data_IF_759093068901
#
_entry.id   IF_759093068901
#
_cell.length_a   1.000
_cell.length_b   1.000
_cell.length_c   1.000
_cell.angle_alpha   90.00
_cell.angle_beta   90.00
_cell.angle_gamma   90.00
#
_symmetry.space_group_name_H-M   'P 1'
#
loop_
_entity.id
_entity.type
_entity.pdbx_description
1 polymer ?
#
# COMPACT_ATOMS: atom_id res chain seq x y z
N UNK A 1 -31.79 27.80 -3.49
CA UNK A 1 -31.20 27.27 -3.18
C UNK A 1 -30.67 25.31 -3.98
N UNK A 2 -30.02 25.07 -4.33
CA UNK A 2 -30.17 23.18 -4.39
C UNK A 2 -30.81 22.51 -3.43
N UNK A 3 -30.41 22.96 -2.12
CA UNK A 3 -30.90 22.01 -1.35
C UNK A 3 -31.76 21.91 -1.09
N UNK A 4 -32.88 22.84 -1.29
CA UNK A 4 -34.39 22.97 -1.41
C UNK A 4 -35.09 22.03 -2.00
N UNK A 5 -34.44 20.90 -3.24
CA UNK A 5 -34.87 20.10 -4.17
C UNK A 5 -34.77 19.05 -3.84
N UNK A 6 -34.13 18.47 -2.16
CA UNK A 6 -33.37 17.32 -2.14
C UNK A 6 -32.54 16.51 -3.09
N UNK A 7 -31.65 17.32 -3.52
CA UNK A 7 -30.70 17.17 -4.60
C UNK A 7 -29.42 17.21 -3.60
N UNK A 8 -28.93 16.02 -3.03
CA UNK A 8 -27.39 15.81 -2.39
C UNK A 8 -26.53 16.58 -3.60
N UNK A 9 -25.74 17.60 -3.27
CA UNK A 9 -24.75 17.62 -4.08
C UNK A 9 -23.63 16.41 -3.96
N UNK A 10 -23.76 15.58 -4.86
CA UNK A 10 -22.26 14.68 -5.15
C UNK A 10 -21.24 15.83 -6.17
N UNK A 11 -20.31 16.10 -5.84
CA UNK A 11 -19.58 16.64 -6.76
C UNK A 11 -19.18 15.75 -7.41
N UNK A 12 -19.39 15.52 -8.50
CA UNK A 12 -18.77 14.22 -9.54
C UNK A 12 -17.57 15.02 -9.89
N UNK A 13 -16.50 15.01 -9.38
CA UNK A 13 -15.31 15.57 -9.94
C UNK A 13 -14.87 13.82 -10.99
N UNK A 14 -15.20 14.49 -12.50
CA UNK A 14 -14.84 13.35 -13.38
C UNK A 14 -12.98 13.36 -13.80
N UNK A 15 -12.66 12.56 -13.40
CA UNK A 15 -11.29 12.19 -13.61
C UNK A 15 -11.44 11.92 -15.31
N UNK A 16 -11.40 12.64 -16.00
CA UNK A 16 -10.91 12.66 -17.75
C UNK A 16 -9.15 12.73 -18.21
N UNK A 17 -9.07 11.76 -19.03
CA UNK A 17 -7.62 11.66 -19.34
C UNK A 17 -6.57 13.36 -19.23
N UNK A 18 -7.07 14.01 -19.35
CA UNK A 18 -6.96 15.72 -19.36
C UNK A 18 -7.15 16.54 -17.78
N UNK A 19 -7.28 15.51 -16.84
CA UNK A 19 -7.70 16.76 -15.83
C UNK A 19 -6.21 16.22 -14.18
N UNK A 20 -5.47 15.25 -15.78
CA UNK A 20 -4.47 15.37 -14.77
C UNK A 20 -4.16 14.51 -13.42
N UNK A 21 -2.68 14.51 -13.28
CA UNK A 21 -1.99 13.62 -12.14
C UNK A 21 -2.57 13.73 -10.94
N UNK A 22 -3.43 15.24 -10.96
CA UNK A 22 -3.45 14.63 -8.88
C UNK A 22 -5.01 14.75 -9.03
N UNK A 23 -5.86 14.51 -9.82
CA UNK A 23 -7.15 14.12 -9.89
C UNK A 23 -7.53 12.66 -9.13
N UNK A 24 -6.73 11.65 -9.26
CA UNK A 24 -6.53 10.54 -8.60
C UNK A 24 -6.19 10.34 -7.36
N UNK A 25 -5.23 10.87 -7.35
CA UNK A 25 -4.91 10.76 -5.53
C UNK A 25 -5.83 12.05 -4.66
N UNK A 26 -6.26 12.91 -4.98
CA UNK A 26 -6.80 13.91 -4.88
C UNK A 26 -8.79 12.72 -4.18
N UNK A 27 -9.07 12.64 -5.42
CA UNK A 27 -10.01 11.39 -4.97
C UNK A 27 -9.96 10.39 -3.88
N UNK A 28 -8.33 9.74 -4.17
CA UNK A 28 -8.17 8.53 -2.65
C UNK A 28 -8.10 9.38 -1.57
N UNK A 29 -7.34 10.68 -1.48
CA UNK A 29 -7.45 11.84 -0.02
C UNK A 29 -9.05 11.97 0.38
N UNK A 30 -9.81 12.61 -0.26
CA UNK A 30 -10.93 13.12 -0.02
C UNK A 30 -12.26 11.91 0.28
N UNK A 31 -12.46 11.26 -0.24
CA UNK A 31 -13.41 10.21 -0.76
C UNK A 31 -12.70 8.75 -0.27
N UNK A 32 -12.03 8.41 0.38
CA UNK A 32 -11.40 7.46 0.97
C UNK A 32 -10.81 7.64 1.91
N UNK A 33 -9.93 8.82 2.35
CA UNK A 33 -8.64 9.15 3.32
C UNK A 33 -7.77 8.65 3.23
N UNK A 34 -7.16 8.05 1.65
CA UNK A 34 -6.08 7.92 1.84
C UNK A 34 -4.82 8.58 0.82
N UNK A 35 -3.83 9.07 1.77
CA UNK A 35 -2.57 10.04 1.02
C UNK A 35 -1.70 9.38 0.83
N UNK A 36 -1.34 9.45 -0.52
CA UNK A 36 -0.31 8.65 -1.28
C UNK A 36 1.28 9.75 -1.07
N UNK A 37 1.96 8.56 -0.71
CA UNK A 37 3.60 9.80 -1.09
C UNK A 37 3.37 10.25 -2.39
N UNK A 38 4.57 11.11 -2.34
CA UNK A 38 4.40 12.45 -3.23
C UNK A 38 4.54 10.94 -4.73
N UNK A 39 5.98 10.09 -4.44
CA UNK A 39 6.31 9.21 -5.71
C UNK A 39 5.18 8.11 -6.41
N UNK A 40 4.41 7.68 -5.18
CA UNK A 40 3.73 6.53 -5.58
C UNK A 40 2.25 7.53 -5.79
N UNK A 41 2.24 8.72 -5.83
CA UNK A 41 0.83 9.80 -6.81
C UNK A 41 1.41 10.11 -8.23
N UNK A 42 2.60 9.81 -8.36
CA UNK A 42 3.27 9.91 -9.42
C UNK A 42 2.83 8.85 -10.21
N UNK A 43 3.12 7.31 -9.76
CA UNK A 43 3.07 6.39 -10.41
C UNK A 43 1.55 5.79 -10.66
N UNK A 44 1.22 5.78 -9.49
CA UNK A 44 -0.64 5.61 -9.92
C UNK A 44 -1.47 6.12 -10.73
N UNK A 45 -1.37 7.76 -10.33
CA UNK A 45 -1.73 8.61 -11.74
C UNK A 45 -1.50 8.35 -13.01
N UNK A 46 -0.38 7.54 -13.35
CA UNK A 46 0.22 6.95 -14.73
C UNK A 46 -0.50 5.83 -14.63
N UNK A 47 -1.13 4.86 -13.95
CA UNK A 47 -1.71 3.73 -13.78
C UNK A 47 -3.07 4.17 -13.90
N UNK A 48 -3.78 5.26 -13.37
CA UNK A 48 -4.91 5.32 -14.05
C UNK A 48 -5.41 6.12 -15.34
N UNK A 49 -4.27 6.87 -15.54
CA UNK A 49 -4.31 7.51 -17.23
C UNK A 49 -4.17 6.08 -17.89
N UNK A 50 -3.45 5.26 -17.73
CA UNK A 50 -3.10 4.28 -18.87
C UNK A 50 -4.34 3.55 -18.95
N UNK A 51 -5.27 2.89 -17.37
CA UNK A 51 -6.49 2.76 -17.80
C UNK A 51 -7.78 3.02 -18.57
N UNK A 52 -8.06 4.14 -18.28
CA UNK A 52 -8.41 5.53 -18.63
C UNK A 52 -8.55 5.16 -20.47
N UNK A 53 -7.56 5.29 -20.78
CA UNK A 53 -7.10 5.20 -22.26
C UNK A 53 -7.38 3.91 -23.09
N UNK A 54 -7.32 2.87 -22.17
CA UNK A 54 -7.23 1.38 -22.20
C UNK A 54 -8.97 1.05 -22.76
N UNK A 55 -9.79 2.13 -21.77
CA UNK A 55 -10.59 0.87 -21.57
C UNK A 55 -11.45 2.21 -22.29
N UNK A 56 -11.22 3.69 -22.45
CA UNK A 56 -12.25 5.16 -22.80
C UNK A 56 -12.96 5.18 -21.88
N UNK A 57 -13.67 4.54 -20.59
CA UNK A 57 -14.05 4.81 -19.57
C UNK A 57 -13.99 6.42 -19.21
N UNK A 58 -14.36 6.70 -18.04
CA UNK A 58 -14.55 7.37 -17.16
C UNK A 58 -14.52 7.10 -15.75
N UNK A 59 -13.01 7.47 -15.07
CA UNK A 59 -12.76 7.13 -14.06
C UNK A 59 -13.10 8.06 -12.52
N UNK A 60 -14.24 7.29 -12.70
CA UNK A 60 -14.96 7.44 -11.17
C UNK A 60 -14.37 7.55 -9.64
N UNK A 61 -14.41 7.69 -8.22
CA UNK A 61 -13.84 7.24 -7.73
C UNK A 61 -13.48 5.93 -7.19
N UNK A 62 -14.89 5.13 -7.39
CA UNK A 62 -15.11 3.54 -7.11
C UNK A 62 -14.08 2.75 -8.12
N UNK A 63 -14.24 3.59 -9.58
CA UNK A 63 -13.52 2.49 -10.44
C UNK A 63 -11.44 3.13 -9.97
N UNK A 64 -11.37 3.87 -9.69
CA UNK A 64 -10.22 4.56 -8.52
C UNK A 64 -9.88 4.22 -7.35
N UNK A 65 -10.72 3.67 -6.66
CA UNK A 65 -10.44 3.07 -5.68
C UNK A 65 -10.17 1.44 -6.12
N UNK A 66 -11.27 0.93 -6.99
CA UNK A 66 -10.41 -0.63 -7.09
C UNK A 66 -9.13 -0.56 -7.79
N UNK A 67 -8.83 0.17 -8.98
CA UNK A 67 -7.62 0.56 -9.08
C UNK A 67 -6.68 0.30 -8.17
N UNK A 68 -6.87 0.87 -7.07
CA UNK A 68 -5.86 1.20 -5.86
C UNK A 68 -6.06 0.13 -5.34
N UNK A 69 -6.81 -0.64 -4.91
CA UNK A 69 -7.23 -2.19 -4.33
C UNK A 69 -6.43 -3.39 -4.87
N UNK A 70 -6.45 -3.43 -6.36
CA UNK A 70 -5.67 -4.54 -7.21
C UNK A 70 -4.73 -4.38 -7.32
N UNK A 71 -3.85 -2.86 -7.30
CA UNK A 71 -2.62 -3.04 -7.53
C UNK A 71 -1.66 -2.72 -6.79
N UNK A 72 -2.39 -2.00 -5.41
CA UNK A 72 -1.52 -2.51 -3.95
C UNK A 72 -1.84 -3.08 -2.73
N UNK A 73 -3.30 -3.36 -2.54
CA UNK A 73 -3.88 -3.74 -1.51
C UNK A 73 -4.17 -5.84 -1.52
N UNK A 74 -4.63 -5.53 -2.65
CA UNK A 74 -4.95 -7.44 -3.00
C UNK A 74 -3.75 -8.49 -3.46
N UNK A 75 -2.39 -7.79 -3.45
CA UNK A 75 -1.72 -8.56 -3.64
C UNK A 75 -1.13 -9.81 -2.77
N UNK A 76 -1.49 -10.80 -3.07
CA UNK A 76 -1.19 -12.01 -2.13
C UNK A 76 -0.16 -13.23 -2.98
N UNK A 77 0.39 -12.81 -4.16
CA UNK A 77 1.34 -13.54 -4.45
C UNK A 77 2.73 -12.68 -4.83
N UNK A 78 3.61 -13.36 -4.90
CA UNK A 78 4.12 -14.72 -4.10
C UNK A 78 4.30 -15.07 -3.08
N UNK A 79 3.90 -13.66 -2.32
CA UNK A 79 4.31 -13.82 -1.01
C UNK A 79 2.44 -13.45 -0.16
N UNK A 80 2.41 -14.61 0.72
CA UNK A 80 0.80 -14.31 1.42
C UNK A 80 1.62 -13.88 2.87
N UNK A 81 1.01 -12.86 3.82
CA UNK A 81 1.08 -12.57 5.18
C UNK A 81 0.20 -13.49 5.82
N UNK A 82 0.50 -15.20 6.36
CA UNK A 82 -0.39 -15.54 7.23
C UNK A 82 -0.40 -15.28 8.60
N UNK A 83 0.35 -14.96 9.29
CA UNK A 83 0.95 -14.73 10.72
C UNK A 83 1.87 -13.48 10.97
N UNK A 84 1.50 -12.41 12.23
CA UNK A 84 2.79 -11.60 11.99
C UNK A 84 2.74 -11.48 14.24
N UNK A 85 3.82 -11.58 14.17
CA UNK A 85 4.17 -11.40 15.84
C UNK A 85 5.33 -10.47 15.77
N UNK A 86 5.38 -9.57 16.99
CA UNK A 86 6.56 -8.71 17.26
C UNK A 86 6.51 -8.63 18.88
N UNK A 87 7.92 -8.95 19.17
CA UNK A 87 8.08 -8.67 20.71
C UNK A 87 9.52 -7.46 20.92
N UNK A 88 9.11 -7.01 21.80
CA UNK A 88 10.60 -6.00 22.40
C UNK A 88 11.91 -7.18 23.02
N UNK A 89 12.90 -6.86 21.87
CA UNK A 89 14.05 -8.04 22.90
C UNK A 89 15.29 -6.87 23.40
N UNK A 90 14.97 -5.64 23.66
CA UNK A 90 15.95 -4.64 23.84
C UNK A 90 15.53 -3.54 24.33
N UNK A 91 16.10 -2.26 24.44
CA UNK A 91 15.68 -0.75 24.50
C UNK A 91 15.33 0.27 23.06
N UNK A 92 15.80 -0.60 21.85
CA UNK A 92 16.06 -0.33 20.52
C UNK A 92 15.86 -1.36 19.89
N UNK A 93 15.54 -2.56 20.37
CA UNK A 93 15.43 -3.61 19.26
C UNK A 93 13.97 -4.41 19.89
N UNK A 94 13.76 -5.13 18.33
CA UNK A 94 12.47 -5.93 18.41
C UNK A 94 12.81 -7.47 17.29
N UNK A 95 11.96 -8.46 17.94
CA UNK A 95 12.21 -9.45 17.14
C UNK A 95 10.84 -9.64 16.90
N UNK A 96 11.32 -9.81 15.17
CA UNK A 96 9.30 -10.41 15.04
C UNK A 96 9.54 -11.93 14.36
N UNK A 97 8.43 -12.79 14.61
CA UNK A 97 7.78 -13.76 14.02
C UNK A 97 7.06 -13.97 12.67
N UNK A 98 7.34 -14.27 11.87
CA UNK A 98 6.20 -13.67 10.67
C UNK A 98 5.56 -15.29 10.10
N UNK A 99 4.80 -15.95 9.63
CA UNK A 99 4.55 -16.98 8.88
C UNK A 99 4.08 -16.32 7.47
N UNK A 100 4.86 -16.47 6.41
CA UNK A 100 4.44 -16.43 5.16
C UNK A 100 4.16 -17.81 4.05
N UNK A 101 2.85 -17.87 3.45
CA UNK A 101 3.11 -18.37 2.45
C UNK A 101 3.89 -18.10 1.31
N UNK A 102 4.73 -18.66 0.89
CA UNK A 102 5.43 -18.45 -0.65
C UNK A 102 5.56 -19.25 -1.44
N UNK A 103 4.94 -19.21 -2.50
CA UNK A 103 4.73 -20.53 -4.06
C UNK A 103 4.42 -21.96 -3.80
N UNK A 104 3.42 -21.35 -2.09
CA UNK A 104 2.41 -22.74 -2.43
C UNK A 104 2.89 -23.47 -1.10
N UNK A 105 3.77 -22.43 -0.32
CA UNK A 105 4.89 -23.47 0.65
C UNK A 105 4.86 -22.47 1.61
N UNK A 106 4.38 -22.51 3.00
CA UNK A 106 4.35 -22.10 4.11
C UNK A 106 5.90 -21.83 5.24
N UNK A 107 6.21 -20.84 5.23
CA UNK A 107 7.71 -20.48 5.84
C UNK A 107 7.40 -19.44 6.49
N UNK A 108 7.91 -20.03 7.99
CA UNK A 108 7.86 -19.42 9.49
C UNK A 108 9.40 -18.36 8.91
N UNK A 109 9.49 -17.15 9.44
CA UNK A 109 10.85 -16.76 9.66
C UNK A 109 10.73 -15.67 10.69
N UNK A 110 11.83 -15.66 11.01
CA UNK A 110 12.17 -14.63 12.52
C UNK A 110 13.64 -14.14 12.50
N UNK A 111 13.53 -12.71 12.98
CA UNK A 111 14.86 -12.09 12.94
C UNK A 111 14.36 -10.53 13.87
N UNK A 112 15.74 -10.32 14.19
CA UNK A 112 15.51 -8.90 15.21
C UNK A 112 16.60 -7.66 14.07
N UNK A 113 15.66 -6.86 14.44
CA UNK A 113 15.86 -5.00 13.89
C UNK A 113 15.36 -4.01 14.81
N UNK A 114 15.45 -2.95 14.62
CA UNK A 114 15.34 -1.67 15.26
C UNK A 114 14.32 -1.66 15.28
N UNK A 115 13.06 -2.34 15.13
CA UNK A 115 11.95 -1.97 14.87
C UNK A 115 11.14 -3.32 14.15
N UNK A 116 9.76 -3.91 13.76
CA UNK A 116 9.54 -4.37 13.54
C UNK A 116 9.41 -4.43 11.88
N UNK A 117 9.93 -4.01 11.19
CA UNK A 117 10.05 -3.62 9.79
C UNK A 117 11.09 -3.71 9.70
N UNK A 118 12.08 -3.20 10.13
CA UNK A 118 13.09 -3.55 9.79
C UNK A 118 13.47 -5.21 10.19
N UNK A 119 13.33 -5.50 11.46
CA UNK A 119 13.22 -6.96 11.24
C UNK A 119 12.95 -7.84 10.38
N UNK A 120 11.85 -7.80 10.24
CA UNK A 120 10.70 -8.51 9.08
C UNK A 120 11.40 -8.11 7.73
N UNK A 121 12.05 -6.97 7.54
CA UNK A 121 13.13 -7.12 6.17
C UNK A 121 14.36 -7.67 6.13
N UNK A 122 14.76 -7.59 7.60
CA UNK A 122 16.33 -9.06 7.77
C UNK A 122 15.47 -10.14 7.44
N UNK A 123 14.57 -10.26 7.97
CA UNK A 123 14.05 -12.19 8.35
C UNK A 123 13.58 -12.08 6.04
N UNK A 124 12.89 -11.71 5.76
CA UNK A 124 12.70 -11.66 4.34
C UNK A 124 14.13 -11.98 3.48
N UNK A 125 14.95 -10.98 3.83
CA UNK A 125 16.34 -10.69 3.23
C UNK A 125 17.37 -12.70 3.43
N UNK A 126 17.05 -13.05 4.90
CA UNK A 126 17.78 -13.94 5.26
C UNK A 126 17.20 -15.17 4.94
N UNK A 127 15.89 -14.83 4.11
CA UNK A 127 14.95 -16.87 4.05
C UNK A 127 14.82 -16.76 2.67
N UNK A 128 14.72 -15.70 1.83
CA UNK A 128 14.30 -15.77 0.45
C UNK A 128 15.40 -15.03 -0.66
N UNK A 129 15.68 -15.56 -1.59
CA UNK A 129 16.27 -14.86 -2.61
C UNK A 129 15.55 -13.44 -3.57
N UNK A 130 15.79 -12.63 -2.67
CA UNK A 130 15.26 -11.06 -2.85
C UNK A 130 15.83 -10.08 -2.86
N UNK A 131 16.58 -9.21 -3.37
CA UNK A 131 17.65 -8.01 -3.69
C UNK A 131 16.64 -6.82 -3.57
N UNK A 132 16.80 -6.30 -2.57
CA UNK A 132 15.84 -4.84 -2.82
C UNK A 132 16.20 -3.78 -1.42
N UNK A 133 16.35 -2.82 -1.34
CA UNK A 133 16.55 -1.84 -0.17
C UNK A 133 15.15 -1.34 0.10
N UNK A 134 14.62 -0.68 1.70
CA UNK A 134 14.00 -0.11 2.06
C UNK A 134 14.19 1.14 1.51
N UNK A 135 13.49 2.04 0.86
CA UNK A 135 14.22 3.19 0.53
C UNK A 135 13.29 4.56 1.75
N UNK A 136 12.05 3.61 1.70
CA UNK A 136 11.30 5.39 2.61
C UNK A 136 9.98 4.19 3.47
N UNK A 137 9.41 4.52 4.07
CA UNK A 137 7.92 4.15 4.80
C UNK A 137 7.83 5.25 5.65
N UNK A 138 6.06 5.31 5.07
CA UNK A 138 5.18 5.84 6.43
C UNK A 138 4.03 5.62 6.11
N UNK A 139 3.23 6.17 7.14
CA UNK A 139 1.87 5.83 7.88
C UNK A 139 0.67 6.81 8.05
N UNK A 140 -0.47 6.89 7.77
CA UNK A 140 -1.05 7.85 8.23
C UNK A 140 -2.46 7.37 8.72
N UNK A 141 -2.83 7.71 9.56
CA UNK A 141 -4.35 7.22 10.40
C UNK A 141 -5.31 7.71 8.91
N UNK A 142 -6.21 6.76 8.80
CA UNK A 142 -7.49 7.18 7.76
C UNK A 142 -8.56 6.79 8.91
N UNK A 143 -9.68 8.01 8.47
CA UNK A 143 -10.53 8.38 10.04
C UNK A 143 -12.22 8.33 8.65
N UNK A 144 -12.08 7.43 7.53
CA UNK A 144 -13.41 7.29 7.14
C UNK A 144 -14.94 6.27 7.44
N UNK A 145 -14.34 5.95 8.79
CA UNK A 145 -15.02 4.77 9.16
C UNK A 145 -15.40 5.18 10.44
N UNK A 146 -16.40 4.45 11.42
CA UNK A 146 -16.04 4.73 13.25
C UNK A 146 -14.70 3.45 13.21
N UNK A 147 -14.42 2.81 13.00
CA UNK A 147 -13.01 2.71 13.17
C UNK A 147 -12.19 3.35 13.04
N UNK A 148 -10.71 3.60 13.26
CA UNK A 148 -9.93 4.18 12.96
C UNK A 148 -9.08 3.23 12.32
N UNK A 149 -8.59 3.41 10.53
CA UNK A 149 -7.34 2.29 10.58
C UNK A 149 -5.94 2.94 10.14
N UNK A 150 -4.71 2.06 9.81
CA UNK A 150 -3.68 2.97 9.84
C UNK A 150 -3.75 2.32 8.36
N UNK A 151 -3.51 3.14 7.03
CA UNK A 151 -2.81 3.42 6.13
C UNK A 151 -1.53 3.48 6.07
N UNK A 152 -0.37 2.93 5.66
CA UNK A 152 1.36 1.96 5.51
C UNK A 152 1.55 1.93 4.11
N UNK A 153 2.81 2.80 4.09
CA UNK A 153 3.38 2.64 2.41
C UNK A 153 4.62 2.68 2.74
N UNK A 154 5.35 1.48 1.94
CA UNK A 154 6.49 1.45 1.66
C UNK A 154 6.85 1.62 0.11
N UNK A 155 8.10 2.09 0.29
CA UNK A 155 9.13 2.28 -1.14
C UNK A 155 10.00 1.45 -0.96
N UNK A 156 10.01 0.52 -1.35
CA UNK A 156 11.80 -0.58 -1.99
C UNK A 156 12.07 0.06 -3.43
N UNK A 157 13.93 -0.01 -3.06
CA UNK A 157 14.33 -0.07 -4.52
C UNK A 157 14.59 -1.54 -4.79
N UNK A 158 14.70 -1.61 -5.94
CA UNK A 158 14.81 -3.34 -6.28
C UNK A 158 16.45 -3.16 -6.68
N UNK A 159 16.94 -4.37 -6.05
CA UNK A 159 18.36 -4.71 -6.29
C UNK A 159 18.96 -4.67 -7.59
N UNK A 160 18.75 -5.28 -8.39
CA UNK A 160 18.37 -5.56 -9.72
C UNK A 160 18.59 -4.31 -10.58
N UNK A 161 17.11 -3.73 -10.63
CA UNK A 161 17.28 -1.94 -11.64
C UNK A 161 17.45 -1.11 -11.29
N UNK A 162 17.38 -1.00 -10.06
CA UNK A 162 17.83 0.35 -9.24
C UNK A 162 15.93 1.16 -9.26
N UNK A 163 15.09 0.70 -9.45
CA UNK A 163 14.15 1.26 -9.81
C UNK A 163 13.03 1.55 -8.23
N UNK A 164 12.16 2.57 -8.18
CA UNK A 164 11.54 2.06 -7.44
C UNK A 164 10.12 1.62 -7.25
N UNK A 165 9.83 0.68 -6.31
CA UNK A 165 8.47 -0.16 -6.01
C UNK A 165 7.71 0.51 -4.96
N UNK A 166 6.65 0.43 -5.17
CA UNK A 166 6.39 1.22 -4.34
C UNK A 166 4.63 -0.21 -3.23
N UNK A 167 4.59 -0.34 -2.46
CA UNK A 167 3.62 -1.22 -1.81
C UNK A 167 2.40 -0.11 -0.51
N UNK A 168 1.05 -0.55 -0.57
CA UNK A 168 0.16 -0.10 0.74
C UNK A 168 -0.54 -0.93 1.38
N UNK A 169 -0.92 -0.78 2.60
CA UNK A 169 -1.45 -1.91 3.71
C UNK A 169 -2.38 -0.86 4.56
N UNK A 170 -3.46 -1.42 4.56
CA UNK A 170 -4.32 -0.79 5.49
C UNK A 170 -4.54 -1.85 6.54
N UNK A 171 -4.81 -1.43 7.60
CA UNK A 171 -5.12 -2.35 8.75
C UNK A 171 -5.78 -1.73 10.25
N UNK A 172 -6.03 -2.02 10.72
CA UNK A 172 -6.64 -1.52 12.44
C UNK A 172 -5.69 -1.51 13.51
N UNK A 173 -4.77 -2.51 12.70
CA UNK A 173 -3.51 -2.61 13.66
C UNK A 173 -2.34 -1.61 12.98
N UNK A 174 -1.68 -0.20 13.90
CA UNK A 174 -0.54 0.27 13.46
C UNK A 174 0.53 -0.41 13.47
N UNK A 175 0.59 -1.52 13.46
CA UNK A 175 1.78 -2.98 13.21
C UNK A 175 1.90 -3.43 11.87
N UNK A 176 0.54 -4.16 11.77
CA UNK A 176 0.20 -4.65 10.67
C UNK A 176 0.04 -3.94 9.27
N UNK A 177 -0.56 -2.62 9.55
CA UNK A 177 -0.51 -1.94 8.55
C UNK A 177 0.91 -1.56 7.70
N UNK A 178 1.77 -1.25 7.90
CA UNK A 178 3.29 -1.38 7.42
C UNK A 178 3.68 -2.47 6.80
N UNK A 179 3.46 -3.73 7.46
CA UNK A 179 4.07 -5.13 7.49
C UNK A 179 2.75 -5.47 6.53
N UNK A 180 1.95 -5.54 6.00
CA UNK A 180 0.93 -5.60 4.67
C UNK A 180 1.73 -4.87 3.31
N UNK A 181 1.88 -3.17 3.50
CA UNK A 181 2.86 -2.61 3.08
C UNK A 181 3.78 -3.00 1.78
N UNK A 182 5.22 -3.66 3.37
CA UNK A 182 6.11 -3.98 3.02
C UNK A 182 6.08 -5.61 1.97
N UNK A 183 4.81 -6.01 2.44
CA UNK A 183 4.18 -7.84 1.50
C UNK A 183 3.84 -7.42 -0.26
N UNK A 184 3.13 -6.29 0.10
CA UNK A 184 2.82 -5.51 -1.30
C UNK A 184 3.40 -5.05 -1.69
N UNK A 185 4.55 -4.58 -1.78
CA UNK A 185 5.91 -3.76 -2.08
C UNK A 185 6.46 -5.25 -2.77
N UNK A 186 6.84 -6.41 -1.47
CA UNK A 186 7.82 -7.49 -2.50
C UNK A 186 6.53 -8.09 -3.67
N UNK A 187 5.75 -8.11 -3.25
CA UNK A 187 4.70 -8.87 -4.47
C UNK A 187 4.93 -7.80 -6.19
N UNK A 188 5.42 -6.79 -5.63
CA UNK A 188 5.16 -5.86 -6.95
C UNK A 188 6.47 -5.94 -7.68
N UNK A 189 7.51 -6.31 -6.77
CA UNK A 189 9.10 -6.48 -7.39
C UNK A 189 8.77 -7.83 -8.24
N UNK A 190 8.53 -8.62 -8.04
CA UNK A 190 8.66 -9.96 -8.32
C UNK A 190 8.25 -10.77 -9.92
#
# INVERSE_FOLDING_TARGET
>A
DPADIGCTYEAIIRVNSQSGKAGSAWLLETEHSVRLPRGMEVEFSQIIQKKADQTGLEMTSDVIWDVYEEVYLNLNSPFELVSFDSQKAGADQETIHAVLLHKGKTVSISETGNGPISALVNAIRAHFDVQFKLADFGQNTRSSTSRAEAAAYVELTDGKTNQSVYGAGIDTSITLAPVRALISALNRLS
#
